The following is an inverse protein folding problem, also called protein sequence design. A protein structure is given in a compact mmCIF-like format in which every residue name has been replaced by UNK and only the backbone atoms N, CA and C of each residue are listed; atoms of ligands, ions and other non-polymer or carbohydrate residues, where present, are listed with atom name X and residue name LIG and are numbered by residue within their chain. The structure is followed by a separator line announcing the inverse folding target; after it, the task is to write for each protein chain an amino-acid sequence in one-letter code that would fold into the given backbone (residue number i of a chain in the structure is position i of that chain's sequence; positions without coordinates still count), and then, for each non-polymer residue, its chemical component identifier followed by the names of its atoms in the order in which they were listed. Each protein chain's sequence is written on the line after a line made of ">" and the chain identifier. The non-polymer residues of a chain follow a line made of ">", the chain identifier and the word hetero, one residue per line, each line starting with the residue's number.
data_IF_307639183374
#
_entry.id   IF_307639183374
#
_cell.length_a   1.000
_cell.length_b   1.000
_cell.length_c   1.000
_cell.angle_alpha   90.00
_cell.angle_beta   90.00
_cell.angle_gamma   90.00
#
_symmetry.space_group_name_H-M   'P 1'
#
loop_
_entity.id
_entity.type
_entity.pdbx_description
1 polymer ?
#
# COMPACT_ATOMS: atom_id res chain seq x y z
N UNK A 1 59.41 59.65 31.10
CA UNK A 1 59.09 60.89 32.58
C UNK A 1 58.99 62.06 31.52
N UNK A 2 57.90 62.35 30.72
CA UNK A 2 57.67 63.60 29.43
C UNK A 2 56.99 64.61 30.47
N UNK A 3 58.01 65.65 31.01
CA UNK A 3 57.74 66.91 31.49
C UNK A 3 57.33 67.69 30.34
N UNK A 4 55.81 68.69 30.64
CA UNK A 4 55.20 69.41 29.78
C UNK A 4 56.20 70.38 30.11
N UNK A 5 56.43 70.94 29.13
CA UNK A 5 57.60 71.99 29.30
C UNK A 5 56.45 73.55 29.27
N UNK A 6 57.03 74.32 30.56
CA UNK A 6 56.26 75.94 30.58
C UNK A 6 57.07 76.01 29.82
N UNK A 7 56.13 77.54 29.02
CA UNK A 7 56.80 78.90 28.25
C UNK A 7 56.34 79.92 28.67
N UNK A 8 57.18 80.68 29.24
CA UNK A 8 56.73 81.52 29.88
C UNK A 8 56.87 83.34 28.33
N UNK A 9 55.91 83.55 28.11
CA UNK A 9 55.90 84.67 27.47
C UNK A 9 55.76 86.36 27.82
N UNK A 10 56.19 86.94 28.13
CA UNK A 10 55.78 88.08 28.82
C UNK A 10 54.97 88.23 30.71
N UNK A 11 55.56 87.39 31.00
CA UNK A 11 54.87 87.14 32.52
C UNK A 11 53.81 86.43 32.99
N UNK A 12 53.26 86.22 31.74
CA UNK A 12 51.91 84.95 32.05
C UNK A 12 52.77 83.72 31.66
N UNK A 13 51.82 82.78 32.58
CA UNK A 13 52.96 81.48 32.87
C UNK A 13 51.56 80.14 32.26
N UNK A 14 52.01 80.23 31.00
CA UNK A 14 51.07 79.17 30.23
C UNK A 14 51.63 77.61 30.20
N UNK A 15 50.63 76.90 31.01
CA UNK A 15 51.10 75.55 30.77
C UNK A 15 50.29 75.26 29.27
N UNK A 16 50.99 74.63 28.79
CA UNK A 16 50.48 73.88 27.19
C UNK A 16 49.30 72.97 27.66
N UNK A 17 48.28 73.11 27.81
CA UNK A 17 47.37 72.07 27.47
C UNK A 17 47.37 70.85 26.17
N UNK A 18 48.39 70.15 27.00
CA UNK A 18 48.55 68.95 25.77
C UNK A 18 46.99 68.01 25.44
N UNK A 19 46.69 68.80 24.04
CA UNK A 19 45.59 67.89 23.50
C UNK A 19 45.91 66.76 23.56
N UNK A 20 44.76 65.34 23.61
CA UNK A 20 44.42 64.56 23.74
C UNK A 20 45.85 63.44 22.63
N UNK A 21 45.66 64.20 21.44
CA UNK A 21 46.59 64.20 20.45
C UNK A 21 48.03 64.25 20.57
N UNK A 22 48.22 65.15 21.56
CA UNK A 22 49.91 65.35 21.97
C UNK A 22 50.50 64.52 22.82
N UNK A 23 49.96 63.52 23.68
CA UNK A 23 50.53 62.35 23.87
C UNK A 23 51.23 61.31 23.21
N UNK A 24 52.51 60.96 22.81
CA UNK A 24 53.29 59.96 22.13
C UNK A 24 52.75 58.52 22.60
N UNK A 25 52.29 57.78 21.81
CA UNK A 25 51.84 56.54 21.93
C UNK A 25 49.97 56.50 22.54
N UNK A 26 49.28 57.38 22.54
CA UNK A 26 47.91 57.69 22.55
C UNK A 26 47.03 56.29 21.73
N UNK A 27 46.27 55.25 22.13
CA UNK A 27 45.99 54.56 20.91
C UNK A 27 44.69 55.36 20.34
N UNK A 28 44.64 55.49 19.12
CA UNK A 28 43.54 56.56 18.03
C UNK A 28 42.09 55.15 18.48
N UNK A 29 42.49 54.33 18.67
CA UNK A 29 41.48 53.37 18.81
C UNK A 29 41.31 52.28 19.93
N UNK A 30 40.49 52.58 21.57
CA UNK A 30 40.71 51.28 21.88
C UNK A 30 39.45 50.68 21.85
N UNK A 31 39.18 50.41 20.64
CA UNK A 31 38.09 49.18 19.89
C UNK A 31 38.65 47.94 19.83
N UNK A 32 38.56 47.00 21.09
CA UNK A 32 38.84 45.56 20.58
C UNK A 32 38.75 45.17 19.27
N UNK A 33 39.48 44.55 18.80
CA UNK A 33 39.35 43.43 17.36
C UNK A 33 37.90 42.62 17.28
N UNK A 34 37.09 42.98 16.39
CA UNK A 34 35.75 42.32 16.33
C UNK A 34 36.10 40.76 16.27
N UNK A 35 35.50 40.23 17.34
CA UNK A 35 35.40 38.92 17.61
C UNK A 35 35.43 38.02 16.39
N UNK A 36 35.68 36.84 16.70
CA UNK A 36 35.28 35.38 15.86
C UNK A 36 34.14 35.45 15.23
N UNK A 37 33.51 35.56 14.04
CA UNK A 37 32.16 34.50 13.64
C UNK A 37 32.46 33.45 14.45
N UNK A 38 30.93 33.10 15.10
CA UNK A 38 30.60 32.04 15.68
C UNK A 38 30.75 30.78 15.09
N UNK A 39 30.71 29.63 15.00
CA UNK A 39 30.97 28.58 14.62
C UNK A 39 29.71 28.36 13.82
N UNK A 40 29.65 27.48 12.90
CA UNK A 40 28.21 27.69 11.72
C UNK A 40 27.69 26.45 12.31
N UNK A 41 26.25 26.50 12.59
CA UNK A 41 25.50 25.48 12.76
C UNK A 41 25.30 24.28 12.00
N UNK A 42 25.56 22.73 11.75
CA UNK A 42 25.55 21.60 11.04
C UNK A 42 24.17 20.93 11.47
N UNK A 43 23.15 20.25 10.17
CA UNK A 43 22.09 19.46 10.06
C UNK A 43 22.33 18.52 9.19
N UNK A 44 22.25 17.35 9.89
CA UNK A 44 22.61 15.87 8.99
C UNK A 44 20.60 14.90 9.17
N UNK A 45 20.70 13.99 8.47
CA UNK A 45 19.49 13.18 8.70
C UNK A 45 20.40 12.34 9.19
N UNK A 46 19.94 11.10 10.07
CA UNK A 46 20.44 10.25 11.18
C UNK A 46 19.75 8.93 10.01
N UNK A 47 18.53 8.34 11.37
CA UNK A 47 18.03 7.43 10.52
C UNK A 47 16.49 7.75 10.48
N UNK A 48 16.04 6.77 8.82
CA UNK A 48 14.25 7.05 8.50
C UNK A 48 13.89 5.18 8.90
N UNK A 49 13.03 5.66 9.81
CA UNK A 49 12.58 4.17 10.38
C UNK A 49 10.49 4.14 9.81
N UNK A 50 10.21 3.31 9.66
CA UNK A 50 8.88 2.86 9.87
C UNK A 50 7.89 2.61 11.18
N UNK A 51 7.28 3.38 11.57
CA UNK A 51 6.25 3.30 12.56
C UNK A 51 4.96 3.55 12.70
N UNK A 52 4.04 3.84 13.50
CA UNK A 52 2.62 4.35 13.43
C UNK A 52 2.55 5.30 13.41
N UNK A 53 2.96 6.63 14.14
CA UNK A 53 2.82 7.54 13.88
C UNK A 53 4.20 8.60 13.38
N UNK A 54 3.65 9.72 12.63
CA UNK A 54 5.15 10.30 11.94
C UNK A 54 5.69 11.14 13.35
N UNK A 55 7.40 11.18 13.72
CA UNK A 55 7.81 12.07 14.50
C UNK A 55 9.24 12.11 14.12
N UNK A 56 9.69 13.25 14.45
CA UNK A 56 11.13 13.91 14.13
C UNK A 56 11.39 13.89 15.68
N UNK A 57 12.60 13.67 15.98
CA UNK A 57 13.72 13.37 17.16
C UNK A 57 14.94 13.88 16.75
N UNK A 58 15.49 14.95 17.62
CA UNK A 58 16.77 15.64 17.42
C UNK A 58 17.73 14.43 18.14
N UNK A 59 18.78 13.73 17.69
CA UNK A 59 19.84 13.07 18.33
C UNK A 59 20.80 13.16 18.82
N UNK A 60 21.46 14.95 18.13
CA UNK A 60 22.12 15.52 17.72
C UNK A 60 22.37 16.73 18.96
N UNK A 61 22.62 17.92 18.68
CA UNK A 61 23.09 19.25 19.66
C UNK A 61 22.20 20.27 19.01
N UNK A 62 22.24 21.21 19.56
CA UNK A 62 21.17 22.21 18.95
C UNK A 62 22.54 23.24 18.10
N UNK A 63 23.75 22.37 18.10
CA UNK A 63 24.18 23.37 17.03
C UNK A 63 25.08 22.51 15.69
N UNK A 64 24.65 20.61 16.51
CA UNK A 64 25.15 20.01 15.57
C UNK A 64 24.16 19.40 14.72
N UNK A 65 22.75 19.50 14.68
CA UNK A 65 21.52 18.72 14.69
C UNK A 65 21.71 17.25 13.84
N UNK A 66 21.79 16.15 14.66
CA UNK A 66 20.93 14.72 13.56
C UNK A 66 19.62 14.83 13.69
N UNK A 67 18.56 15.03 12.90
CA UNK A 67 16.97 14.64 12.31
C UNK A 67 16.64 13.12 12.84
N UNK A 68 16.22 12.14 13.36
CA UNK A 68 15.80 10.72 12.94
C UNK A 68 14.21 11.02 12.62
N UNK A 69 13.62 10.22 11.97
CA UNK A 69 12.65 10.36 11.36
C UNK A 69 11.89 8.96 11.24
N UNK A 70 10.69 9.23 12.19
CA UNK A 70 10.27 7.90 12.11
C UNK A 70 8.42 8.37 10.78
N UNK A 71 8.27 7.47 9.94
CA UNK A 71 7.60 7.52 8.90
C UNK A 71 6.63 6.45 9.22
N UNK A 72 4.93 6.87 9.22
CA UNK A 72 4.36 5.69 8.88
C UNK A 72 3.83 5.29 7.52
N UNK A 73 3.24 4.05 7.50
CA UNK A 73 2.85 3.68 6.28
C UNK A 73 1.71 4.22 5.89
N UNK A 74 1.44 4.74 4.56
CA UNK A 74 0.13 4.55 4.08
C UNK A 74 -0.81 3.91 3.78
N UNK A 75 -1.93 4.20 4.08
CA UNK A 75 -3.30 3.26 3.96
C UNK A 75 -3.12 2.24 2.82
N UNK A 76 -3.91 1.07 3.10
CA UNK A 76 -4.16 0.36 2.10
C UNK A 76 -4.96 1.05 0.73
N UNK A 77 -4.63 1.04 -0.60
CA UNK A 77 -5.44 1.59 -1.08
C UNK A 77 -6.80 0.41 -1.71
N UNK A 78 -8.16 1.22 -1.79
CA UNK A 78 -9.36 0.65 -2.20
C UNK A 78 -9.44 -0.33 -3.04
N UNK A 79 -10.04 -1.87 -2.30
CA UNK A 79 -10.28 -2.90 -3.46
C UNK A 79 -10.74 -2.52 -4.94
N UNK A 80 -10.32 -3.09 -5.72
CA UNK A 80 -10.54 -3.06 -7.13
C UNK A 80 -12.08 -3.62 -7.66
N UNK A 81 -12.56 -2.79 -8.54
CA UNK A 81 -13.98 -3.16 -8.74
C UNK A 81 -13.65 -4.58 -9.27
N UNK A 82 -14.82 -5.41 -9.25
CA UNK A 82 -14.63 -6.85 -10.15
C UNK A 82 -15.25 -6.57 -11.46
N UNK A 83 -14.29 -7.43 -12.17
CA UNK A 83 -14.77 -6.97 -13.97
C UNK A 83 -15.56 -8.07 -14.22
N UNK A 84 -15.38 -9.28 -13.52
CA UNK A 84 -16.38 -10.64 -14.42
C UNK A 84 -17.96 -10.73 -14.29
N UNK A 85 -18.46 -10.32 -15.38
CA UNK A 85 -20.53 -10.10 -15.47
C UNK A 85 -20.42 -11.34 -14.63
N UNK A 86 -20.64 -11.88 -13.51
CA UNK A 86 -21.37 -13.07 -13.34
C UNK A 86 -23.06 -13.47 -13.52
N UNK A 87 -23.30 -12.94 -14.67
CA UNK A 87 -24.61 -13.58 -15.45
C UNK A 87 -24.82 -15.07 -15.45
N UNK A 88 -26.05 -15.51 -14.85
CA UNK A 88 -26.71 -16.63 -15.32
C UNK A 88 -26.33 -17.22 -16.81
N UNK A 89 -26.42 -18.24 -16.87
CA UNK A 89 -25.89 -19.26 -18.77
C UNK A 89 -27.54 -19.46 -19.03
N UNK A 90 -27.72 -19.06 -20.13
CA UNK A 90 -28.77 -18.96 -20.78
C UNK A 90 -28.91 -19.88 -21.95
N UNK A 91 -30.09 -20.89 -22.69
CA UNK A 91 -29.30 -21.59 -23.86
C UNK A 91 -29.00 -21.00 -24.74
N UNK A 92 -28.62 -19.17 -25.09
CA UNK A 92 -27.93 -18.82 -26.22
C UNK A 92 -27.17 -18.15 -25.74
N UNK A 93 -26.51 -18.07 -24.96
CA UNK A 93 -25.32 -17.61 -23.97
C UNK A 93 -24.14 -18.28 -22.98
N UNK A 94 -22.94 -18.42 -23.00
CA UNK A 94 -22.39 -18.87 -21.67
C UNK A 94 -22.25 -17.77 -20.99
N UNK A 95 -22.79 -18.67 -19.70
CA UNK A 95 -22.37 -17.59 -18.34
C UNK A 95 -22.09 -18.87 -16.99
N UNK A 96 -22.74 -18.54 -15.51
CA UNK A 96 -22.98 -19.24 -14.57
C UNK A 96 -23.98 -20.09 -14.27
N UNK A 97 -23.91 -21.61 -13.85
CA UNK A 97 -25.36 -22.02 -13.92
C UNK A 97 -25.70 -21.61 -12.42
N UNK A 98 -26.76 -21.32 -12.12
CA UNK A 98 -27.51 -21.53 -10.89
C UNK A 98 -27.18 -22.55 -9.69
N UNK A 99 -27.23 -22.62 -8.68
CA UNK A 99 -26.46 -23.79 -7.60
C UNK A 99 -27.89 -24.94 -7.60
N UNK A 100 -28.65 -24.54 -8.11
CA UNK A 100 -30.20 -25.49 -8.41
C UNK A 100 -29.98 -26.09 -9.86
N UNK A 101 -29.56 -25.80 -10.48
CA UNK A 101 -29.54 -25.91 -11.68
C UNK A 101 -28.01 -27.03 -11.97
N UNK A 102 -27.27 -26.37 -11.27
CA UNK A 102 -26.42 -27.31 -11.50
C UNK A 102 -26.25 -28.72 -10.59
N UNK A 103 -27.13 -28.69 -9.36
CA UNK A 103 -27.46 -30.02 -8.77
C UNK A 103 -28.55 -30.71 -9.47
N UNK A 104 -29.39 -30.27 -10.27
CA UNK A 104 -29.86 -31.09 -11.34
C UNK A 104 -28.88 -32.02 -12.13
N UNK A 105 -28.12 -30.77 -12.65
CA UNK A 105 -27.04 -31.73 -13.52
C UNK A 105 -25.78 -32.77 -13.03
N UNK A 106 -26.25 -32.64 -11.47
CA UNK A 106 -24.83 -33.81 -10.85
C UNK A 106 -25.18 -35.19 -10.69
N UNK A 107 -27.09 -35.43 -11.12
CA UNK A 107 -27.64 -36.39 -11.26
C UNK A 107 -27.75 -37.40 -12.33
N UNK A 108 -27.40 -36.48 -13.27
CA UNK A 108 -26.94 -37.62 -15.19
C UNK A 108 -26.00 -37.83 -15.26
N UNK A 109 -26.12 -39.06 -15.37
CA UNK A 109 -24.86 -40.00 -15.79
C UNK A 109 -24.09 -39.20 -17.22
N UNK A 110 -23.10 -39.89 -17.10
CA UNK A 110 -22.24 -39.57 -18.48
C UNK A 110 -22.91 -40.24 -19.55
N UNK A 111 -23.65 -39.86 -20.77
CA UNK A 111 -23.48 -40.18 -21.91
C UNK A 111 -25.43 -39.88 -21.57
N UNK A 112 -25.64 -40.25 -20.81
CA UNK A 112 -27.40 -39.82 -20.60
C UNK A 112 -28.34 -39.02 -21.84
N UNK A 113 -29.17 -40.00 -23.03
CA UNK A 113 -30.09 -39.79 -23.83
C UNK A 113 -31.11 -38.84 -23.30
N UNK A 114 -31.86 -37.47 -23.60
CA UNK A 114 -32.87 -37.22 -23.55
C UNK A 114 -34.32 -37.92 -24.07
N UNK A 115 -34.21 -38.73 -24.84
CA UNK A 115 -35.02 -39.83 -25.39
C UNK A 115 -34.68 -41.15 -25.91
N UNK A 116 -33.81 -42.09 -25.08
CA UNK A 116 -33.32 -43.28 -25.37
C UNK A 116 -34.26 -44.10 -26.45
N UNK A 117 -33.94 -44.33 -27.33
CA UNK A 117 -34.50 -45.45 -28.24
C UNK A 117 -35.15 -46.44 -27.89
N UNK A 118 -35.96 -47.19 -28.22
CA UNK A 118 -36.50 -48.15 -28.08
C UNK A 118 -35.74 -49.33 -27.58
N UNK A 119 -35.47 -50.06 -26.97
CA UNK A 119 -34.51 -51.27 -26.57
C UNK A 119 -34.84 -52.65 -27.44
N UNK A 120 -33.85 -53.10 -27.76
CA UNK A 120 -33.49 -54.28 -28.79
C UNK A 120 -33.01 -55.55 -27.68
N UNK A 121 -33.30 -56.68 -28.22
CA UNK A 121 -32.45 -57.75 -27.21
C UNK A 121 -31.05 -57.50 -26.96
N UNK A 122 -30.28 -56.73 -27.91
CA UNK A 122 -29.06 -56.61 -28.02
C UNK A 122 -28.49 -55.19 -27.71
N UNK A 123 -29.24 -54.22 -27.39
CA UNK A 123 -29.06 -52.67 -27.25
C UNK A 123 -29.97 -52.19 -25.91
N UNK A 124 -29.67 -51.68 -24.93
CA UNK A 124 -30.28 -50.94 -24.01
C UNK A 124 -31.32 -49.70 -24.47
N UNK A 125 -32.71 -49.42 -24.16
CA UNK A 125 -33.03 -48.17 -24.81
C UNK A 125 -34.16 -47.46 -23.30
N UNK A 126 -34.97 -47.54 -23.80
CA UNK A 126 -36.53 -47.65 -22.25
C UNK A 126 -36.09 -48.15 -21.24
N UNK A 127 -35.56 -49.55 -21.48
CA UNK A 127 -35.42 -50.62 -20.67
C UNK A 127 -34.22 -51.23 -20.94
N UNK A 128 -33.49 -52.21 -20.39
CA UNK A 128 -32.21 -52.91 -20.33
C UNK A 128 -32.22 -54.02 -21.58
N UNK A 129 -31.76 -54.50 -22.39
CA UNK A 129 -31.24 -55.52 -23.31
C UNK A 129 -31.76 -56.38 -22.41
N UNK A 130 -31.42 -56.53 -21.65
CA UNK A 130 -31.71 -57.79 -20.11
C UNK A 130 -33.35 -58.18 -20.36
N UNK A 131 -33.85 -57.00 -19.53
CA UNK A 131 -35.43 -56.79 -19.50
C UNK A 131 -36.27 -57.26 -21.03
N UNK A 132 -35.71 -56.39 -21.78
CA UNK A 132 -36.74 -56.75 -23.07
C UNK A 132 -36.37 -58.02 -23.65
N UNK A 133 -35.29 -59.01 -23.24
CA UNK A 133 -35.14 -60.55 -23.88
C UNK A 133 -36.21 -61.11 -22.68
N UNK A 134 -36.12 -60.77 -21.74
CA UNK A 134 -37.38 -61.42 -20.32
C UNK A 134 -38.41 -61.35 -20.94
N UNK A 135 -39.02 -60.10 -21.83
CA UNK A 135 -40.31 -59.72 -21.93
C UNK A 135 -40.76 -60.85 -23.23
N UNK A 136 -39.47 -60.58 -23.96
CA UNK A 136 -39.90 -60.92 -25.53
C UNK A 136 -40.34 -62.78 -25.15
N UNK A 137 -39.58 -63.18 -24.23
CA UNK A 137 -39.42 -64.65 -23.75
C UNK A 137 -40.63 -65.05 -22.89
N UNK A 138 -41.45 -64.10 -22.60
CA UNK A 138 -42.60 -64.62 -21.85
C UNK A 138 -43.53 -65.76 -22.62
N UNK A 139 -44.06 -65.93 -22.28
CA UNK A 139 -45.39 -67.30 -22.75
C UNK A 139 -46.48 -66.05 -22.86
N UNK A 140 -46.64 -66.38 -24.53
CA UNK A 140 -47.97 -65.69 -25.27
C UNK A 140 -49.15 -66.56 -24.41
N UNK A 141 -50.02 -66.64 -23.67
CA UNK A 141 -50.90 -67.40 -23.14
C UNK A 141 -52.36 -66.00 -24.35
N UNK A 142 -53.04 -67.71 -24.90
CA UNK A 142 -53.61 -67.17 -25.59
C UNK A 142 -55.42 -68.01 -24.92
N UNK A 143 -56.28 -66.92 -24.27
CA UNK A 143 -57.46 -67.47 -24.04
C UNK A 143 -58.38 -67.96 -25.07
N UNK A 144 -58.25 -69.27 -25.50
CA UNK A 144 -59.45 -69.68 -26.22
C UNK A 144 -61.00 -69.91 -25.70
N UNK A 145 -62.24 -69.47 -26.08
CA UNK A 145 -63.23 -69.19 -26.02
C UNK A 145 -63.82 -71.02 -25.54
N UNK A 146 -64.28 -71.60 -24.53
CA UNK A 146 -64.32 -72.53 -24.01
C UNK A 146 -65.87 -71.96 -23.84
N UNK A 147 -66.23 -72.45 -25.36
CA UNK A 147 -67.94 -72.59 -25.52
C UNK A 147 -68.70 -70.97 -25.48
N UNK A 148 -70.49 -71.73 -26.15
CA UNK A 148 -71.56 -70.58 -25.30
C UNK A 148 -71.91 -71.33 -24.36
N UNK A 149 -72.38 -70.94 -23.44
CA UNK A 149 -73.39 -71.41 -22.58
C UNK A 149 -74.59 -71.38 -23.28
#
# INVERSE_FOLDING_TARGET
>A
MTDIVKVNQDGVQVYPQTHWEAVEGKPETIKGDKGDPGAAATITVGTVTSGTTAAVTNAGTTSAAKFNFVLPKGDKGDPGTNATTTTVATTTANGLMASTDKSKLNGIEAGAQKNPGNASTTAAGLMSAADKTKLDGLNNITFEKVGTV
#
